data_IF_265664603749
#
_entry.id   IF_265664603749
#
_cell.length_a   1.000
_cell.length_b   1.000
_cell.length_c   1.000
_cell.angle_alpha   90.00
_cell.angle_beta   90.00
_cell.angle_gamma   90.00
#
_symmetry.space_group_name_H-M   'P 1'
#
loop_
_entity.id
_entity.type
_entity.pdbx_description
1 polymer ?
#
# COMPACT_ATOMS: atom_id res chain seq x y z
N UNK A 1 -39.69 30.25 0.22
CA UNK A 1 -39.95 29.70 -0.91
C UNK A 1 -38.93 29.35 -1.57
N UNK A 2 -38.33 27.95 -1.64
CA UNK A 2 -38.59 27.05 -2.66
C UNK A 2 -37.20 26.81 -3.54
N UNK A 3 -36.45 26.27 -3.98
CA UNK A 3 -36.41 24.76 -3.90
C UNK A 3 -35.36 24.18 -4.72
N UNK A 4 -34.65 23.58 -4.79
CA UNK A 4 -33.93 22.44 -5.28
C UNK A 4 -32.84 22.80 -5.96
N UNK A 5 -31.78 21.41 -6.38
CA UNK A 5 -31.89 20.61 -6.11
C UNK A 5 -30.36 19.69 -5.81
N UNK A 6 -30.54 18.55 -4.39
CA UNK A 6 -29.69 17.88 -3.81
C UNK A 6 -29.67 16.54 -5.07
N UNK A 7 -28.75 17.05 -5.70
CA UNK A 7 -28.09 15.26 -6.69
C UNK A 7 -27.61 14.32 -6.03
N UNK A 8 -28.28 13.78 -4.91
CA UNK A 8 -28.01 12.80 -3.96
C UNK A 8 -28.71 11.02 -5.17
N UNK A 9 -27.87 10.71 -5.73
CA UNK A 9 -28.37 9.49 -6.35
C UNK A 9 -28.95 8.82 -5.26
N UNK A 10 -30.34 8.21 -4.93
CA UNK A 10 -30.77 7.19 -3.80
C UNK A 10 -30.46 6.02 -4.78
N UNK A 11 -29.08 5.58 -4.16
CA UNK A 11 -29.01 3.71 -4.05
C UNK A 11 -29.89 2.94 -3.88
N UNK A 12 -30.41 1.87 -4.85
CA UNK A 12 -31.39 1.45 -4.11
C UNK A 12 -30.90 0.25 -2.42
N UNK A 13 -31.58 0.08 -2.13
CA UNK A 13 -31.38 -1.09 -1.25
C UNK A 13 -30.92 -1.68 -1.45
N UNK A 14 -29.61 -2.05 -0.95
CA UNK A 14 -28.46 -3.37 -1.08
C UNK A 14 -29.40 -4.28 -1.02
N UNK A 15 -30.49 -4.58 -0.65
CA UNK A 15 -31.07 -5.85 -0.28
C UNK A 15 -31.44 -6.53 -1.96
N UNK A 16 -31.62 -5.66 -3.22
CA UNK A 16 -31.96 -6.98 -4.21
C UNK A 16 -30.91 -6.65 -5.37
N UNK A 17 -29.67 -6.54 -5.00
CA UNK A 17 -28.48 -6.83 -5.93
C UNK A 17 -27.61 -7.94 -5.79
N UNK A 18 -28.19 -9.00 -6.39
CA UNK A 18 -27.29 -9.94 -6.01
C UNK A 18 -26.32 -10.61 -6.78
N UNK A 19 -25.89 -9.14 -8.01
CA UNK A 19 -24.94 -9.97 -9.14
C UNK A 19 -23.89 -8.76 -8.84
N UNK A 20 -23.47 -7.86 -7.71
CA UNK A 20 -22.97 -6.34 -7.62
C UNK A 20 -21.53 -7.56 -7.70
N UNK A 21 -20.52 -6.96 -9.29
CA UNK A 21 -18.95 -7.25 -9.01
C UNK A 21 -18.26 -6.54 -8.21
N UNK A 22 -18.77 -4.92 -8.46
CA UNK A 22 -18.03 -4.40 -7.62
C UNK A 22 -18.84 -3.00 -6.80
N UNK A 23 -19.05 -3.34 -5.39
CA UNK A 23 -19.36 -2.23 -4.21
C UNK A 23 -18.39 -1.04 -4.08
N UNK A 24 -18.77 -0.17 -4.17
CA UNK A 24 -17.88 1.11 -3.62
C UNK A 24 -17.74 1.10 -2.13
N UNK A 25 -17.38 2.37 -1.43
CA UNK A 25 -17.07 2.51 0.11
C UNK A 25 -18.10 2.22 0.62
N UNK A 26 -18.68 1.39 1.18
CA UNK A 26 -19.16 1.02 2.36
C UNK A 26 -19.02 1.64 3.78
N UNK A 27 -19.91 2.07 4.55
CA UNK A 27 -19.86 2.86 5.97
C UNK A 27 -20.19 1.83 6.89
N UNK A 28 -19.19 1.19 7.70
CA UNK A 28 -19.48 -0.32 8.66
C UNK A 28 -19.87 0.42 9.98
N UNK A 29 -19.44 1.97 10.40
CA UNK A 29 -20.35 2.46 11.42
C UNK A 29 -21.78 1.67 11.71
N UNK A 30 -22.51 1.21 10.55
CA UNK A 30 -23.83 1.01 10.53
C UNK A 30 -23.68 -0.72 10.55
N UNK A 31 -24.09 -1.20 11.36
CA UNK A 31 -24.52 -2.52 11.73
C UNK A 31 -25.00 -3.84 10.58
N UNK A 32 -26.07 -2.86 10.26
CA UNK A 32 -26.87 -3.69 8.68
C UNK A 32 -26.03 -3.78 7.47
N UNK A 33 -25.30 -2.99 7.38
CA UNK A 33 -24.26 -3.12 6.07
C UNK A 33 -23.06 -4.56 5.87
N UNK A 34 -22.79 -4.71 7.15
CA UNK A 34 -22.06 -6.21 7.74
C UNK A 34 -23.20 -7.39 7.48
N UNK A 35 -24.30 -7.29 7.94
CA UNK A 35 -25.57 -8.20 7.19
C UNK A 35 -25.84 -8.62 5.73
N UNK A 36 -25.83 -7.20 4.84
CA UNK A 36 -25.69 -6.99 3.91
C UNK A 36 -24.22 -7.50 3.29
N UNK A 37 -23.47 -7.14 3.48
CA UNK A 37 -21.79 -7.93 2.67
C UNK A 37 -21.76 -9.21 3.13
N UNK A 38 -22.23 -9.64 4.38
CA UNK A 38 -22.53 -11.07 4.35
C UNK A 38 -23.23 -12.00 3.26
N UNK A 39 -24.39 -11.48 2.58
CA UNK A 39 -25.15 -11.96 1.46
C UNK A 39 -24.46 -12.04 -0.14
N UNK A 40 -23.93 -10.72 -0.03
CA UNK A 40 -23.26 -10.48 -1.17
C UNK A 40 -22.00 -11.55 -1.34
N UNK A 41 -22.20 -12.73 -2.04
CA UNK A 41 -20.71 -13.81 -2.03
C UNK A 41 -20.10 -13.34 -3.07
N UNK A 42 -20.99 -12.44 -4.71
CA UNK A 42 -20.15 -12.74 -5.69
C UNK A 42 -19.45 -11.12 -6.25
N UNK A 43 -19.03 -10.29 -4.74
CA UNK A 43 -18.16 -9.51 -4.99
C UNK A 43 -16.77 -9.68 -5.48
N UNK A 44 -16.59 -8.87 -6.37
CA UNK A 44 -14.89 -9.06 -7.05
C UNK A 44 -14.29 -7.63 -6.25
N UNK A 45 -15.07 -6.40 -5.82
CA UNK A 45 -14.25 -5.20 -5.67
C UNK A 45 -15.14 -4.76 -4.32
N UNK A 46 -14.40 -4.36 -3.10
CA UNK A 46 -14.91 -3.76 -2.09
C UNK A 46 -14.46 -2.82 -1.35
N UNK A 47 -15.24 -1.33 -1.19
CA UNK A 47 -14.52 -0.52 -0.33
C UNK A 47 -15.44 -0.08 0.78
N UNK A 48 -14.78 -0.21 2.37
CA UNK A 48 -15.10 0.33 3.50
C UNK A 48 -13.92 1.07 3.91
N UNK A 49 -15.37 1.96 4.64
CA UNK A 49 -15.06 2.80 5.70
C UNK A 49 -15.24 2.82 6.93
N UNK A 50 -14.60 3.78 7.84
CA UNK A 50 -15.22 4.22 8.68
C UNK A 50 -14.56 2.75 10.28
N UNK A 51 -13.74 2.14 9.77
CA UNK A 51 -13.36 0.88 10.45
C UNK A 51 -12.62 1.26 11.55
N UNK A 52 -13.28 0.37 12.80
CA UNK A 52 -12.66 0.88 14.06
C UNK A 52 -13.00 -0.48 15.09
N UNK A 53 -11.85 -0.74 16.30
CA UNK A 53 -11.88 -1.38 17.07
C UNK A 53 -13.35 -2.15 17.33
N UNK A 54 -13.86 -1.61 17.52
CA UNK A 54 -15.84 -1.92 17.68
C UNK A 54 -15.94 -2.79 16.13
N UNK A 55 -15.69 -2.46 15.39
CA UNK A 55 -16.83 -2.85 14.31
C UNK A 55 -15.88 -4.00 13.30
N UNK A 56 -14.77 -4.01 13.58
CA UNK A 56 -13.60 -4.80 13.05
C UNK A 56 -13.70 -6.41 12.80
N UNK A 57 -14.37 -6.96 14.14
CA UNK A 57 -14.42 -8.42 14.13
C UNK A 57 -15.88 -8.76 13.25
N UNK A 58 -16.62 -7.94 13.60
CA UNK A 58 -17.88 -8.24 12.57
C UNK A 58 -17.97 -8.22 10.83
N UNK A 59 -17.27 -7.02 10.32
CA UNK A 59 -16.84 -6.69 9.56
C UNK A 59 -15.77 -7.86 8.78
N UNK A 60 -14.79 -8.15 9.44
CA UNK A 60 -14.06 -9.51 8.99
C UNK A 60 -14.57 -10.43 8.88
N UNK A 61 -15.70 -11.10 9.69
CA UNK A 61 -16.42 -12.07 10.06
C UNK A 61 -17.57 -12.15 8.32
N UNK A 62 -17.85 -10.54 8.26
CA UNK A 62 -18.72 -10.09 7.08
C UNK A 62 -17.71 -10.66 5.88
N UNK A 63 -16.62 -9.95 5.56
CA UNK A 63 -15.87 -10.67 4.30
C UNK A 63 -14.95 -11.98 3.94
N UNK A 64 -15.34 -12.97 5.31
CA UNK A 64 -13.96 -14.09 5.09
C UNK A 64 -14.35 -14.88 4.53
N UNK A 65 -15.81 -14.98 3.90
CA UNK A 65 -16.30 -16.04 3.18
C UNK A 65 -16.50 -15.82 1.76
N UNK A 66 -16.28 -14.24 0.95
CA UNK A 66 -15.95 -13.69 -0.19
C UNK A 66 -14.90 -14.10 -1.08
N UNK A 67 -15.65 -15.18 -1.40
CA UNK A 67 -13.87 -16.26 -2.41
C UNK A 67 -13.61 -15.71 -3.67
N UNK A 68 -14.50 -15.02 -4.63
CA UNK A 68 -14.76 -13.89 -5.70
C UNK A 68 -14.03 -12.53 -5.61
N UNK A 69 -13.16 -12.16 -4.05
CA UNK A 69 -12.85 -10.94 -3.38
C UNK A 69 -11.51 -10.48 -4.35
N UNK A 70 -11.25 -9.83 -5.13
CA UNK A 70 -10.24 -9.70 -5.96
C UNK A 70 -9.71 -8.54 -5.68
N UNK A 71 -10.26 -6.98 -4.97
CA UNK A 71 -9.56 -6.00 -4.67
C UNK A 71 -10.28 -5.42 -3.64
N UNK A 72 -9.80 -5.22 -2.35
CA UNK A 72 -10.26 -4.53 -1.03
C UNK A 72 -9.57 -3.03 -0.35
N UNK A 73 -10.17 -2.26 -0.10
CA UNK A 73 -10.23 -1.20 0.14
C UNK A 73 -10.53 -0.69 1.73
N UNK A 74 -9.47 -0.62 2.47
CA UNK A 74 -10.63 -0.24 4.32
C UNK A 74 -9.50 0.54 4.58
N UNK A 75 -11.01 1.68 5.02
CA UNK A 75 -10.51 2.87 5.56
C UNK A 75 -10.49 2.55 7.40
N UNK A 76 -9.84 3.55 8.08
CA UNK A 76 -9.66 3.20 9.59
C UNK A 76 -10.59 4.28 9.80
N UNK A 77 -11.38 5.05 10.73
CA UNK A 77 -11.89 5.68 11.28
C UNK A 77 -10.87 7.48 12.16
N UNK A 78 -10.84 7.94 11.61
CA UNK A 78 -9.80 9.29 11.73
C UNK A 78 -9.51 9.17 13.53
N UNK A 79 -10.53 8.55 14.34
CA UNK A 79 -10.09 8.65 15.67
C UNK A 79 -9.58 6.91 16.14
N UNK A 80 -9.21 6.36 15.40
CA UNK A 80 -8.51 5.14 15.69
C UNK A 80 -7.57 4.56 14.76
N UNK A 81 -6.59 5.42 15.53
CA UNK A 81 -4.98 4.70 15.14
C UNK A 81 -4.85 2.94 15.22
N UNK A 82 -5.78 2.32 16.32
CA UNK A 82 -5.27 1.17 16.96
C UNK A 82 -6.32 0.51 16.53
N UNK A 83 -6.23 -0.47 15.36
CA UNK A 83 -6.85 -1.19 15.00
C UNK A 83 -6.25 -2.78 15.05
N UNK A 84 -6.63 -3.92 16.15
CA UNK A 84 -6.00 -5.11 16.52
C UNK A 84 -6.49 -5.84 15.08
N UNK A 85 -5.33 -6.16 14.54
CA UNK A 85 -5.72 -6.92 13.02
C UNK A 85 -5.82 -8.80 13.40
N UNK A 86 -5.69 -9.11 14.56
CA UNK A 86 -5.40 -10.26 15.33
C UNK A 86 -6.89 -10.90 14.70
N UNK A 87 -6.81 -12.30 13.83
CA UNK A 87 -7.61 -13.10 12.86
C UNK A 87 -7.96 -12.22 12.13
N UNK A 88 -7.72 -11.76 11.48
CA UNK A 88 -8.05 -11.13 10.36
C UNK A 88 -7.30 -12.35 9.30
N UNK A 89 -8.29 -12.92 8.48
CA UNK A 89 -8.31 -13.94 7.17
C UNK A 89 -8.50 -13.11 6.19
N UNK A 90 -7.54 -12.37 5.54
CA UNK A 90 -8.14 -12.16 4.03
C UNK A 90 -8.55 -13.33 3.29
N UNK A 91 -9.53 -12.55 2.17
CA UNK A 91 -10.04 -13.30 1.24
C UNK A 91 -8.53 -14.04 0.29
N UNK A 92 -8.24 -15.13 -0.29
CA UNK A 92 -7.49 -16.12 -0.59
C UNK A 92 -7.20 -15.94 -2.15
N UNK A 93 -7.97 -15.13 -2.79
CA UNK A 93 -8.23 -14.59 -4.31
C UNK A 93 -7.65 -12.99 -4.36
N UNK A 94 -7.15 -12.05 -3.26
CA UNK A 94 -7.00 -10.40 -3.21
C UNK A 94 -5.72 -10.56 -3.87
N UNK A 95 -5.96 -9.97 -5.38
CA UNK A 95 -4.85 -9.21 -6.12
C UNK A 95 -4.38 -7.39 -5.94
N UNK A 96 -5.33 -6.99 -5.11
CA UNK A 96 -5.36 -5.48 -5.00
C UNK A 96 -5.88 -4.92 -3.51
N UNK A 97 -4.35 -4.75 -2.92
CA UNK A 97 -4.95 -4.39 -1.19
C UNK A 97 -5.13 -2.66 -0.96
N UNK A 98 -5.71 -1.89 -0.35
CA UNK A 98 -5.69 -0.35 0.36
C UNK A 98 -6.00 -0.32 1.57
N UNK A 99 -4.68 -0.02 2.39
CA UNK A 99 -5.09 0.05 4.17
C UNK A 99 -4.59 1.62 4.37
N UNK A 100 -5.87 3.02 5.03
CA UNK A 100 -5.61 3.94 4.58
C UNK A 100 -6.55 4.22 5.78
N UNK A 101 -6.46 6.25 6.40
CA UNK A 101 -6.73 6.43 7.61
C UNK A 101 -5.70 5.90 8.79
N UNK A 102 -4.64 6.33 8.90
CA UNK A 102 -3.35 6.04 9.96
C UNK A 102 -2.82 4.95 10.59
N UNK A 103 -3.09 4.13 9.82
CA UNK A 103 -2.67 2.11 10.40
C UNK A 103 -1.87 2.44 11.33
N UNK A 104 -1.56 1.81 12.29
CA UNK A 104 -0.48 1.87 13.01
C UNK A 104 0.67 1.04 12.85
N UNK A 105 0.40 -0.22 12.97
CA UNK A 105 1.15 -1.22 12.44
C UNK A 105 0.88 -2.21 11.04
N UNK A 106 1.49 -2.68 10.61
CA UNK A 106 1.22 -3.70 9.37
C UNK A 106 0.55 -5.00 10.02
N UNK A 107 -0.88 -5.32 9.46
CA UNK A 107 -1.61 -6.42 9.56
C UNK A 107 -0.20 -7.86 9.41
N UNK A 108 -0.11 -8.90 10.47
CA UNK A 108 0.77 -9.78 10.42
C UNK A 108 0.12 -10.93 9.14
N UNK A 109 -0.59 -11.03 8.70
CA UNK A 109 -1.78 -11.87 8.08
C UNK A 109 -1.24 -11.25 6.71
N UNK A 110 -1.15 -10.30 6.24
CA UNK A 110 -0.29 -9.61 4.76
C UNK A 110 0.20 -10.49 4.30
N UNK A 111 1.73 -11.19 5.35
CA UNK A 111 1.89 -12.03 4.27
C UNK A 111 1.85 -13.38 3.92
N UNK A 112 0.48 -13.56 3.96
CA UNK A 112 -0.56 -15.16 3.46
C UNK A 112 -1.04 -14.52 2.33
N UNK A 113 -0.84 -13.08 1.57
CA UNK A 113 -1.79 -12.77 0.54
C UNK A 113 -0.35 -12.85 -0.71
N UNK A 114 -0.32 -14.60 -0.90
CA UNK A 114 0.97 -14.74 -2.18
C UNK A 114 -0.09 -14.43 -3.74
N UNK A 115 -1.14 -14.10 -3.67
CA UNK A 115 -1.66 -13.42 -5.05
C UNK A 115 -1.75 -11.97 -5.21
N UNK A 116 -1.24 -11.11 -4.06
CA UNK A 116 -1.18 -9.62 -3.98
C UNK A 116 -0.24 -9.09 -5.13
N UNK A 117 -1.02 -8.06 -6.00
CA UNK A 117 -0.18 -7.70 -6.98
C UNK A 117 -0.03 -6.12 -6.50
N UNK A 118 -1.13 -5.50 -5.88
CA UNK A 118 -0.98 -4.34 -5.70
C UNK A 118 -1.47 -3.65 -4.08
N UNK A 119 -0.39 -3.02 -3.23
CA UNK A 119 -0.43 -2.81 -1.93
C UNK A 119 -0.09 -0.94 -2.24
N UNK A 120 -1.26 -0.74 -1.16
CA UNK A 120 -0.86 1.05 -0.97
C UNK A 120 -1.63 0.89 0.87
N UNK A 121 -0.22 1.57 1.36
CA UNK A 121 -0.69 1.75 2.82
C UNK A 121 -0.43 3.08 3.41
N UNK A 122 -1.41 3.40 4.31
CA UNK A 122 -1.17 4.93 4.88
C UNK A 122 -1.11 4.40 6.48
N UNK A 123 0.26 4.83 6.50
CA UNK A 123 1.11 3.84 7.92
C UNK A 123 1.38 4.79 9.06
N UNK A 124 1.31 5.06 10.19
CA UNK A 124 1.77 6.04 11.35
C UNK A 124 3.51 5.65 11.68
N UNK A 125 3.78 4.62 11.79
CA UNK A 125 5.03 3.96 11.91
C UNK A 125 4.90 2.76 11.04
N UNK A 126 6.16 2.82 10.53
CA UNK A 126 6.86 1.43 9.49
C UNK A 126 8.21 1.44 9.81
N UNK A 127 9.01 -0.22 10.08
CA UNK A 127 9.75 -0.53 10.66
C UNK A 127 10.21 -1.42 9.49
N UNK A 128 11.58 -1.76 9.72
CA UNK A 128 12.40 -2.80 8.55
C UNK A 128 11.91 -3.75 8.97
N UNK A 129 11.46 -4.39 9.88
CA UNK A 129 10.13 -5.93 9.96
C UNK A 129 9.46 -5.71 8.79
N UNK A 130 8.76 -4.65 8.83
CA UNK A 130 7.37 -4.48 7.84
C UNK A 130 7.79 -4.46 6.26
N UNK A 131 9.16 -3.91 5.98
CA UNK A 131 9.92 -4.31 4.87
C UNK A 131 10.20 -5.16 4.05
N UNK A 132 10.71 -6.37 5.44
CA UNK A 132 10.84 -7.91 5.26
C UNK A 132 10.09 -8.38 5.08
N UNK A 133 8.42 -8.26 5.59
CA UNK A 133 7.31 -8.72 5.83
C UNK A 133 6.59 -8.66 4.05
N UNK A 134 6.90 -7.22 3.39
CA UNK A 134 6.54 -6.88 2.07
C UNK A 134 7.36 -7.56 1.10
N UNK A 135 8.50 -7.56 1.47
CA UNK A 135 9.74 -7.94 0.96
C UNK A 135 9.23 -9.58 0.21
N UNK A 136 8.82 -10.55 0.76
CA UNK A 136 8.00 -11.43 0.71
C UNK A 136 7.10 -11.53 -0.24
N UNK A 137 6.65 -10.80 -0.51
CA UNK A 137 5.15 -10.98 -1.48
C UNK A 137 5.45 -11.06 -2.95
N UNK A 138 5.58 -12.21 -3.72
CA UNK A 138 6.46 -13.03 -4.54
C UNK A 138 5.67 -12.04 -5.65
N UNK A 139 4.55 -11.66 -5.85
CA UNK A 139 3.87 -11.30 -7.29
C UNK A 139 3.20 -10.38 -6.95
N UNK A 140 3.94 -9.38 -6.12
CA UNK A 140 3.53 -7.69 -5.52
C UNK A 140 4.49 -6.93 -6.57
N UNK A 141 3.83 -5.92 -7.74
CA UNK A 141 4.13 -5.66 -8.89
C UNK A 141 3.93 -4.14 -8.15
N UNK A 142 3.32 -3.37 -7.45
CA UNK A 142 3.27 -2.10 -7.22
C UNK A 142 2.96 -2.13 -5.38
N UNK A 143 3.79 -1.67 -5.10
CA UNK A 143 3.72 -0.73 -3.71
C UNK A 143 3.73 0.30 -3.66
N UNK A 144 2.55 1.20 -2.98
CA UNK A 144 2.62 2.47 -2.27
C UNK A 144 3.04 2.82 -0.78
N UNK A 145 3.35 3.46 -0.45
CA UNK A 145 3.77 3.42 1.00
C UNK A 145 3.94 4.92 0.85
N UNK A 146 3.09 5.76 2.34
CA UNK A 146 2.18 6.84 2.83
C UNK A 146 3.00 6.87 4.06
N UNK A 147 3.85 7.25 4.56
CA UNK A 147 4.23 6.84 5.73
C UNK A 147 4.50 7.89 6.16
N UNK A 148 4.06 8.38 7.50
CA UNK A 148 4.23 9.29 8.66
C UNK A 148 5.49 9.22 9.61
N UNK A 149 5.96 8.59 9.98
CA UNK A 149 7.36 7.99 10.23
C UNK A 149 8.00 6.70 10.14
N UNK A 150 9.03 6.72 10.00
CA UNK A 150 10.29 5.58 10.08
C UNK A 150 10.78 5.36 11.83
N UNK A 151 10.76 4.27 12.18
CA UNK A 151 11.36 4.72 13.25
C UNK A 151 12.90 4.91 13.82
N UNK A 152 13.64 4.89 12.85
CA UNK A 152 14.81 4.73 12.65
C UNK A 152 15.40 6.21 11.75
N UNK A 153 14.45 7.22 11.30
CA UNK A 153 14.46 7.90 10.04
C UNK A 153 14.56 7.45 9.20
N UNK A 154 14.77 5.95 8.85
CA UNK A 154 15.69 6.01 7.38
C UNK A 154 15.08 4.81 6.83
N UNK A 155 14.38 4.41 5.42
CA UNK A 155 13.51 3.31 5.24
C UNK A 155 15.07 2.47 4.44
N UNK A 156 15.05 1.44 5.26
CA UNK A 156 15.91 0.04 5.21
C UNK A 156 15.66 -0.65 4.36
N UNK A 157 15.68 -1.18 3.46
CA UNK A 157 15.54 -2.73 2.15
C UNK A 157 16.46 -3.21 2.61
N UNK A 158 16.00 -4.55 3.22
CA UNK A 158 16.64 -5.43 3.64
C UNK A 158 18.34 -5.88 2.52
N UNK A 159 19.78 -6.37 3.60
CA UNK A 159 20.68 -6.64 3.00
C UNK A 159 20.45 -8.40 3.12
N UNK A 160 20.54 -8.73 1.87
CA UNK A 160 20.36 -10.19 1.23
C UNK A 160 21.71 -10.83 1.56
N UNK A 161 22.25 -11.90 2.36
CA UNK A 161 23.34 -12.20 2.59
C UNK A 161 24.11 -12.75 1.18
N UNK A 162 24.67 -12.75 0.38
CA UNK A 162 25.82 -13.23 -0.68
C UNK A 162 25.47 -14.20 -1.10
N UNK A 163 25.35 -14.78 0.32
CA UNK A 163 25.06 -16.93 -0.08
C UNK A 163 23.74 -17.13 -0.41
N UNK A 164 22.83 -16.06 -0.15
CA UNK A 164 21.46 -16.65 0.07
C UNK A 164 21.04 -16.88 -1.46
N UNK A 165 21.46 -17.83 -2.48
CA UNK A 165 21.02 -18.08 -3.67
C UNK A 165 19.60 -18.22 -4.03
N UNK A 166 18.54 -18.05 -3.26
CA UNK A 166 17.27 -18.43 -3.80
C UNK A 166 15.96 -17.63 -3.65
N UNK A 167 15.89 -16.44 -3.27
CA UNK A 167 14.92 -15.73 -3.02
C UNK A 167 15.37 -14.19 -2.88
N UNK A 168 15.70 -13.58 -3.91
CA UNK A 168 15.32 -11.87 -4.20
C UNK A 168 13.88 -11.42 -3.12
N UNK A 169 14.04 -10.62 -2.40
CA UNK A 169 12.93 -9.82 -2.08
C UNK A 169 12.34 -8.97 -3.45
N UNK A 170 11.05 -8.97 -2.81
CA UNK A 170 10.69 -8.30 -4.23
C UNK A 170 10.59 -8.40 -5.58
N UNK A 171 10.25 -10.05 -6.21
CA UNK A 171 11.02 -10.56 -7.32
C UNK A 171 9.67 -9.96 -8.65
N UNK A 172 8.87 -9.50 -8.38
CA UNK A 172 7.87 -8.73 -9.44
C UNK A 172 7.80 -7.67 -8.81
N UNK A 173 8.55 -7.05 -8.15
CA UNK A 173 8.16 -5.26 -8.21
C UNK A 173 8.83 -4.36 -8.30
N UNK A 174 7.34 -4.01 -9.64
CA UNK A 174 8.20 -2.56 -10.96
C UNK A 174 7.84 -1.50 -10.39
N UNK A 175 6.81 -1.19 -9.49
CA UNK A 175 6.45 0.37 -9.14
C UNK A 175 6.44 0.51 -7.64
N UNK A 176 7.61 1.49 -7.01
CA UNK A 176 7.34 1.80 -5.94
C UNK A 176 7.12 3.25 -5.75
N UNK A 177 6.26 3.85 -4.53
CA UNK A 177 5.46 4.67 -4.79
C UNK A 177 5.99 5.02 -3.48
N UNK A 178 6.88 5.94 -2.76
CA UNK A 178 6.96 6.53 -1.16
C UNK A 178 6.44 8.11 -1.11
N UNK A 179 5.29 8.22 -0.28
CA UNK A 179 5.16 9.84 0.07
C UNK A 179 5.44 9.76 1.61
N UNK A 180 6.71 10.67 1.99
CA UNK A 180 7.39 10.37 3.62
C UNK A 180 7.09 12.13 3.99
N UNK A 181 6.74 12.36 4.89
CA UNK A 181 6.83 13.47 5.88
C UNK A 181 7.46 13.71 6.97
N UNK A 182 8.84 12.78 6.79
CA UNK A 182 9.88 12.78 7.72
C UNK A 182 11.27 12.59 7.10
N UNK A 183 12.44 12.41 7.52
CA UNK A 183 13.84 12.67 7.04
C UNK A 183 13.82 11.14 6.35
N UNK A 184 13.84 10.99 5.04
CA UNK A 184 14.08 9.36 4.45
C UNK A 184 15.52 9.73 3.87
N UNK A 185 16.05 8.47 4.04
CA UNK A 185 17.25 7.30 3.55
C UNK A 185 16.77 6.23 3.00
N UNK A 186 16.56 6.25 1.65
CA UNK A 186 16.44 4.93 1.08
C UNK A 186 17.69 4.56 0.38
N UNK A 187 18.30 3.11 0.61
CA UNK A 187 19.02 2.33 0.33
C UNK A 187 18.72 1.20 -0.22
N UNK A 188 19.04 1.07 -1.68
CA UNK A 188 18.91 0.14 -2.50
C UNK A 188 20.09 -0.93 -2.64
N UNK A 189 20.24 -1.95 -1.83
CA UNK A 189 20.92 -3.22 -1.61
C UNK A 189 20.52 -4.15 -3.45
N UNK A 190 21.96 -4.50 -3.71
CA UNK A 190 21.92 -5.11 -4.63
C UNK A 190 21.25 -6.53 -4.70
N UNK A 191 20.52 -6.65 -5.74
CA UNK A 191 19.66 -7.88 -5.94
C UNK A 191 18.03 -7.73 -5.23
N UNK A 192 18.41 -6.51 -3.88
CA UNK A 192 16.38 -7.07 -3.19
C UNK A 192 15.39 -6.30 -4.02
N UNK A 193 15.54 -5.07 -5.24
CA UNK A 193 14.46 -4.98 -6.02
C UNK A 193 14.88 -5.09 -7.55
N UNK A 194 14.83 -6.56 -8.11
CA UNK A 194 15.87 -6.95 -8.99
C UNK A 194 14.91 -6.09 -10.41
N UNK A 195 13.58 -5.83 -10.12
CA UNK A 195 12.63 -5.51 -11.65
C UNK A 195 11.98 -4.05 -11.58
N UNK A 196 12.51 -3.76 -10.81
CA UNK A 196 11.81 -2.00 -10.26
C UNK A 196 12.34 -1.01 -11.52
N UNK A 197 11.30 -0.99 -12.15
CA UNK A 197 10.95 0.03 -13.60
C UNK A 197 11.18 1.63 -12.96
N UNK A 198 10.04 1.68 -11.96
CA UNK A 198 9.64 3.31 -11.92
C UNK A 198 9.74 3.05 -10.36
N UNK A 199 10.42 4.50 -9.91
CA UNK A 199 10.63 5.27 -8.27
C UNK A 199 10.13 6.31 -8.20
N UNK A 200 8.84 6.41 -7.71
CA UNK A 200 8.16 8.01 -7.43
C UNK A 200 8.63 8.04 -5.32
N UNK A 201 9.02 9.53 -5.61
CA UNK A 201 8.84 9.69 -3.73
C UNK A 201 8.29 10.65 -4.22
N UNK A 202 7.42 11.27 -3.14
CA UNK A 202 7.41 12.76 -2.94
C UNK A 202 7.85 12.80 -1.21
N UNK A 203 8.09 14.13 -1.30
CA UNK A 203 8.81 14.60 0.19
C UNK A 203 8.71 15.98 0.29
N UNK A 204 8.86 16.10 1.63
CA UNK A 204 8.62 17.53 2.44
C UNK A 204 9.65 18.42 2.63
N UNK A 205 8.94 19.58 2.89
CA UNK A 205 10.31 20.74 3.37
C UNK A 205 10.73 20.48 4.82
N UNK A 206 12.12 20.80 4.73
CA UNK A 206 12.56 20.41 6.22
C UNK A 206 13.17 18.89 6.63
N UNK A 207 12.95 17.86 5.47
CA UNK A 207 13.11 16.47 5.60
C UNK A 207 14.22 16.10 4.57
N UNK A 208 15.27 16.06 5.09
CA UNK A 208 16.25 15.34 4.24
C UNK A 208 15.80 14.14 3.45
N UNK A 209 15.69 14.40 1.79
CA UNK A 209 15.39 13.21 1.51
C UNK A 209 17.01 12.56 1.01
N UNK A 210 17.75 10.69 1.06
CA UNK A 210 18.86 10.47 0.32
C UNK A 210 18.47 9.36 -0.37
N UNK A 211 18.94 9.35 -1.77
CA UNK A 211 18.63 7.93 -2.28
C UNK A 211 20.32 7.42 -2.81
N UNK A 212 20.30 6.21 -2.38
CA UNK A 212 21.55 5.52 -2.74
C UNK A 212 21.47 4.17 -3.76
N UNK A 213 22.11 3.74 -4.26
CA UNK A 213 21.96 2.46 -4.90
C UNK A 213 21.42 2.09 -6.36
N UNK A 214 21.01 3.42 -7.11
CA UNK A 214 20.33 3.51 -8.13
C UNK A 214 21.25 3.46 -9.78
N UNK A 215 22.39 3.47 -9.27
CA UNK A 215 23.27 3.03 -10.25
C UNK A 215 23.05 1.86 -10.84
N UNK A 216 23.20 0.82 -9.85
CA UNK A 216 23.00 -0.50 -10.05
C UNK A 216 21.96 -1.34 -10.36
N UNK A 217 20.51 -0.39 -10.55
CA UNK A 217 19.02 -0.74 -10.78
C UNK A 217 18.92 -1.33 -12.32
N UNK A 218 19.42 -2.29 -12.68
CA UNK A 218 19.08 -2.74 -14.47
C UNK A 218 17.82 -2.32 -14.98
N UNK A 219 16.58 -2.64 -14.49
CA UNK A 219 15.37 -2.28 -14.85
C UNK A 219 14.61 -1.00 -14.56
N UNK A 220 15.82 -0.61 -13.76
CA UNK A 220 14.91 1.18 -13.52
C UNK A 220 15.31 1.78 -15.27
N UNK A 221 14.02 2.36 -15.20
CA UNK A 221 13.35 3.57 -16.67
C UNK A 221 13.13 4.65 -16.25
N UNK A 222 11.68 5.31 -14.73
CA UNK A 222 12.20 6.16 -14.63
C UNK A 222 12.34 6.50 -12.51
N UNK A 223 12.76 7.57 -12.45
CA UNK A 223 12.79 8.31 -11.40
C UNK A 223 12.24 9.73 -11.47
N UNK A 224 11.04 9.83 -10.14
CA UNK A 224 10.38 10.91 -10.32
C UNK A 224 10.21 11.55 -8.60
N UNK A 225 11.09 12.55 -8.75
CA UNK A 225 10.89 13.13 -7.11
C UNK A 225 10.01 14.52 -7.50
N UNK A 226 9.04 14.47 -6.20
CA UNK A 226 8.51 15.71 -6.21
C UNK A 226 8.49 15.90 -4.64
N UNK A 227 8.97 17.18 -4.53
CA UNK A 227 9.26 18.29 -3.28
C UNK A 227 10.44 19.25 -3.41
N UNK A 228 10.31 19.73 -2.56
CA UNK A 228 11.48 21.62 -2.92
C UNK A 228 12.38 20.97 -3.19
N UNK A 229 13.11 21.85 -3.61
CA UNK A 229 14.27 21.91 -4.72
C UNK A 229 15.37 21.71 -3.79
N UNK A 230 16.32 20.66 -3.57
CA UNK A 230 17.20 20.66 -3.33
C UNK A 230 18.46 19.92 -4.12
N UNK A 231 19.29 21.41 -4.33
CA UNK A 231 20.46 21.09 -5.55
C UNK A 231 21.18 19.77 -5.54
N UNK A 232 21.66 19.36 -3.84
CA UNK A 232 22.57 18.28 -3.80
C UNK A 232 22.12 16.99 -3.95
N UNK A 233 20.31 16.61 -3.14
CA UNK A 233 20.15 15.89 -3.90
C UNK A 233 19.47 15.49 -5.14
N UNK A 234 19.32 16.25 -6.02
CA UNK A 234 19.37 16.08 -7.99
C UNK A 234 20.79 16.00 -8.33
N UNK A 235 21.30 16.58 -7.81
CA UNK A 235 22.71 16.18 -8.81
C UNK A 235 23.71 15.11 -8.20
N UNK A 236 23.14 13.88 -6.68
CA UNK A 236 23.76 13.22 -6.29
C UNK A 236 22.30 11.96 -7.44
N UNK A 237 21.37 12.14 -7.26
CA UNK A 237 20.71 11.38 -7.97
C UNK A 237 20.99 11.43 -10.00
N UNK A 238 21.36 12.43 -9.98
CA UNK A 238 21.98 12.21 -11.55
C UNK A 238 22.82 11.38 -11.59
N UNK A 239 23.86 11.95 -10.79
CA UNK A 239 25.46 11.24 -10.80
C UNK A 239 24.91 9.90 -10.58
N UNK A 240 24.22 9.22 -10.20
CA UNK A 240 23.86 7.68 -10.06
C UNK A 240 23.38 7.16 -11.12
N UNK A 241 22.07 8.08 -11.98
CA UNK A 241 21.69 7.49 -13.10
C UNK A 241 22.79 7.71 -14.63
N UNK A 242 23.77 8.91 -14.51
CA UNK A 242 24.45 8.68 -15.42
C UNK A 242 25.44 7.78 -15.34
N UNK A 243 25.83 7.50 -14.24
CA UNK A 243 26.47 5.65 -13.88
C UNK A 243 25.75 4.51 -14.38
N UNK A 244 24.32 4.46 -14.25
CA UNK A 244 23.58 3.18 -14.71
C UNK A 244 23.54 3.17 -16.09
N UNK A 245 23.85 2.07 -16.40
CA UNK A 245 23.99 1.41 -17.66
C UNK A 245 22.36 1.70 -18.58
N UNK A 246 21.81 1.75 -17.97
CA UNK A 246 20.44 2.33 -18.81
C UNK A 246 19.92 3.46 -18.63
N UNK A 247 20.62 4.54 -18.50
CA UNK A 247 20.43 5.91 -18.05
C UNK A 247 19.14 5.96 -17.61
N UNK A 248 18.21 5.75 -16.63
CA UNK A 248 17.01 6.03 -16.49
C UNK A 248 16.51 7.63 -16.43
N UNK A 249 15.18 7.87 -17.11
CA UNK A 249 14.85 9.37 -16.79
C UNK A 249 14.88 9.67 -15.58
N UNK A 250 14.89 11.20 -15.13
CA UNK A 250 14.99 11.55 -14.14
C UNK A 250 14.13 12.53 -14.23
N UNK A 251 12.61 12.81 -13.29
CA UNK A 251 11.63 13.93 -13.12
C UNK A 251 11.57 14.67 -12.40
#
# INVERSE_FOLDING_TARGET
MHSGYNGGVDLPPIRQITALHTLGVVNVRYPSICADLTRQTQLRKLGVSAISQKNSRRLLSAISGHHHLESLSLGLAKDNHVVRWDGMYYPKNLRSLKLYGNVQMLPPQIKELHNLKKLSLEIISFTEEDMQVLGKLEKLQTLRLFVMKFDNGELQFPIMPEDAERSALFPELMVLEIDCSSNLHICFPLRTVPNLELLKVCYRSGSPLKLSGLDHMICLKKVWLNGPSDVVLFDSVRQQLDRNPKKPVFE
#
